data_IF_885826011686
#
_entry.id   IF_885826011686
#
_cell.length_a   1.000
_cell.length_b   1.000
_cell.length_c   1.000
_cell.angle_alpha   90.00
_cell.angle_beta   90.00
_cell.angle_gamma   90.00
#
_symmetry.space_group_name_H-M   'P 1'
#
loop_
_entity.id
_entity.type
_entity.pdbx_description
1 polymer ?
#
# COMPACT_ATOMS: atom_id res chain seq x y z
N UNK A 1 -16.51 12.93 2.40
CA UNK A 1 -15.72 12.31 3.39
C UNK A 1 -14.11 12.96 3.03
N UNK A 2 -13.49 13.94 3.97
CA UNK A 2 -12.01 14.10 3.86
C UNK A 2 -11.25 13.39 4.09
N UNK A 3 -10.13 13.77 3.91
CA UNK A 3 -8.97 12.65 3.73
C UNK A 3 -8.89 12.54 5.15
N UNK A 4 -8.96 13.72 6.47
CA UNK A 4 -8.56 13.38 7.65
C UNK A 4 -9.10 11.92 8.56
N UNK A 5 -10.40 12.18 7.96
CA UNK A 5 -12.03 11.69 8.25
C UNK A 5 -11.48 10.17 7.60
N UNK A 6 -10.83 9.79 6.60
CA UNK A 6 -10.47 8.35 6.54
C UNK A 6 -9.06 7.95 7.00
N UNK A 7 -8.46 8.63 7.31
CA UNK A 7 -6.91 8.88 8.25
C UNK A 7 -7.48 8.02 9.54
N UNK A 8 -8.53 8.82 9.95
CA UNK A 8 -9.15 8.43 11.47
C UNK A 8 -9.81 7.16 11.61
N UNK A 9 -10.54 6.91 9.96
CA UNK A 9 -11.21 5.52 9.88
C UNK A 9 -9.81 4.34 9.76
N UNK A 10 -9.09 4.43 9.11
CA UNK A 10 -7.83 3.43 8.88
C UNK A 10 -6.99 3.01 10.19
N UNK A 11 -7.28 3.62 11.31
CA UNK A 11 -6.29 4.01 12.04
C UNK A 11 -7.46 2.60 12.93
N UNK A 12 -8.95 3.41 12.99
CA UNK A 12 -9.97 2.74 14.16
C UNK A 12 -10.06 1.50 13.49
N UNK A 13 -10.27 1.62 12.27
CA UNK A 13 -10.59 -0.52 11.56
C UNK A 13 -9.05 -1.10 12.02
N UNK A 14 -7.81 -0.36 12.05
CA UNK A 14 -6.67 -1.18 12.68
C UNK A 14 -6.91 -1.56 13.93
N UNK A 15 -7.62 -0.88 14.36
CA UNK A 15 -7.66 -1.22 16.21
C UNK A 15 -6.64 -0.51 16.74
N UNK A 16 -5.76 0.34 16.22
CA UNK A 16 -4.87 1.47 16.65
C UNK A 16 -5.49 2.71 17.51
N UNK A 17 -4.75 2.78 18.79
CA UNK A 17 -4.79 4.05 19.04
C UNK A 17 -4.23 5.20 18.37
N UNK A 18 -3.82 6.79 18.44
CA UNK A 18 -2.99 7.25 18.10
C UNK A 18 -1.79 7.34 18.05
N UNK A 19 -0.90 7.24 19.66
CA UNK A 19 0.31 6.58 19.57
C UNK A 19 1.22 5.55 18.64
N UNK A 20 0.17 4.08 19.02
CA UNK A 20 0.65 3.44 18.22
C UNK A 20 0.58 3.48 16.65
N UNK A 21 -0.58 3.76 15.86
CA UNK A 21 -0.21 4.32 14.52
C UNK A 21 0.55 5.19 14.02
N UNK A 22 1.02 6.33 15.12
CA UNK A 22 1.75 7.17 14.68
C UNK A 22 3.50 6.87 14.94
N UNK A 23 3.42 5.94 15.51
CA UNK A 23 4.60 4.61 15.68
C UNK A 23 4.79 4.20 14.60
N UNK A 24 3.89 3.37 13.86
CA UNK A 24 3.67 2.33 12.54
C UNK A 24 4.34 3.18 11.57
N UNK A 25 4.19 4.50 10.98
CA UNK A 25 4.85 5.12 10.10
C UNK A 25 5.18 5.90 10.57
N UNK A 26 6.04 6.22 11.66
CA UNK A 26 7.52 6.97 11.87
C UNK A 26 6.91 8.53 12.40
N UNK A 27 6.22 9.11 12.55
CA UNK A 27 5.24 10.35 12.90
C UNK A 27 5.08 10.32 14.41
N UNK A 28 5.23 11.75 15.06
CA UNK A 28 4.66 11.97 16.31
C UNK A 28 3.17 11.43 16.52
N UNK A 29 2.50 11.31 17.55
CA UNK A 29 1.53 11.39 18.08
C UNK A 29 0.43 12.48 18.36
N UNK A 30 1.06 13.83 18.02
CA UNK A 30 0.95 15.05 17.84
C UNK A 30 0.31 15.24 16.70
N UNK A 31 1.22 14.78 15.31
CA UNK A 31 1.22 14.68 13.82
C UNK A 31 -0.12 14.14 13.58
N UNK A 32 -0.64 12.49 14.52
CA UNK A 32 -1.18 12.11 14.12
C UNK A 32 -2.53 12.99 14.21
N UNK A 33 -2.96 13.55 15.58
CA UNK A 33 -4.10 13.95 16.21
C UNK A 33 -4.38 15.33 15.06
N UNK A 34 -3.01 15.94 14.64
CA UNK A 34 -3.48 16.92 13.44
C UNK A 34 -3.60 17.03 12.53
N UNK A 35 -3.54 15.74 11.74
CA UNK A 35 -4.43 15.43 10.26
C UNK A 35 -5.70 14.70 10.80
N UNK A 36 -6.16 14.02 11.95
CA UNK A 36 -6.87 13.30 11.88
C UNK A 36 -7.88 14.81 12.27
N UNK A 37 -7.46 15.77 12.62
CA UNK A 37 -8.93 16.79 13.06
C UNK A 37 -8.68 17.84 12.15
N UNK A 38 -7.99 17.78 10.84
CA UNK A 38 -7.66 18.56 9.95
C UNK A 38 -7.00 19.75 10.12
N UNK A 39 -6.58 20.18 11.03
CA UNK A 39 -5.16 20.99 11.19
C UNK A 39 -4.54 21.22 9.90
N UNK A 40 -3.61 20.17 10.00
CA UNK A 40 -2.70 19.64 8.76
C UNK A 40 -3.21 18.65 8.03
N UNK A 41 -2.86 19.62 6.68
CA UNK A 41 -3.15 18.48 5.52
C UNK A 41 -2.05 17.65 5.59
N UNK A 42 -2.26 15.83 5.27
CA UNK A 42 -1.12 15.15 5.20
C UNK A 42 -0.20 15.54 3.57
N UNK A 43 0.98 15.24 3.86
CA UNK A 43 2.10 15.16 2.61
C UNK A 43 2.02 14.52 2.15
N UNK A 44 2.39 13.86 1.06
CA UNK A 44 2.11 12.89 0.18
C UNK A 44 2.61 11.52 0.84
N UNK A 45 3.84 12.10 1.32
CA UNK A 45 4.78 10.94 1.88
C UNK A 45 4.16 10.35 2.89
N UNK A 46 3.17 10.97 3.89
CA UNK A 46 2.23 10.47 4.80
C UNK A 46 1.27 9.61 4.53
N UNK A 47 0.52 10.23 3.16
CA UNK A 47 -0.31 9.18 2.76
C UNK A 47 0.28 8.21 2.09
N UNK A 48 1.59 8.06 1.17
CA UNK A 48 1.97 6.77 0.91
C UNK A 48 2.73 5.79 1.91
N UNK A 49 3.19 6.40 3.04
CA UNK A 49 3.57 4.97 4.13
C UNK A 49 2.05 4.77 4.96
N UNK A 50 1.12 5.21 4.91
CA UNK A 50 0.22 4.61 5.52
C UNK A 50 -0.24 3.64 4.64
N UNK A 51 -0.52 3.88 3.08
CA UNK A 51 -0.86 2.71 2.56
C UNK A 51 0.15 1.43 2.58
N UNK A 52 1.86 2.05 2.18
CA UNK A 52 2.59 1.13 2.08
C UNK A 52 2.76 -0.05 3.84
N UNK A 53 2.95 1.16 4.75
CA UNK A 53 2.54 0.41 6.14
C UNK A 53 1.44 -0.55 6.46
N UNK A 54 0.30 -0.20 6.37
CA UNK A 54 -0.68 -1.18 6.32
C UNK A 54 -1.45 -1.79 5.26
N UNK A 55 -0.89 -1.48 4.14
CA UNK A 55 -1.71 -2.22 3.10
C UNK A 55 -3.16 -1.51 2.46
N UNK A 56 -3.52 -0.15 2.85
CA UNK A 56 -4.39 0.35 2.03
C UNK A 56 -4.43 0.78 0.79
N UNK A 57 -5.42 1.10 0.38
CA UNK A 57 -5.88 1.34 -1.40
C UNK A 57 -5.86 2.65 -0.97
N UNK A 58 -4.39 3.91 -1.72
CA UNK A 58 -4.16 4.70 -2.09
C UNK A 58 -4.67 5.59 -2.59
N UNK A 59 -5.64 5.12 -3.64
CA UNK A 59 -7.05 5.68 -4.46
C UNK A 59 -8.14 6.35 -3.43
N UNK A 60 -8.36 5.16 -2.43
CA UNK A 60 -9.28 5.20 -1.76
C UNK A 60 -9.08 6.61 -0.58
N UNK A 61 -7.79 5.87 -0.10
CA UNK A 61 -7.32 7.48 0.66
C UNK A 61 -7.24 8.42 0.56
N UNK A 62 -6.49 8.66 -0.59
CA UNK A 62 -6.30 10.18 -0.72
C UNK A 62 -7.14 10.93 -1.63
N UNK A 63 -8.23 9.80 -2.86
CA UNK A 63 -9.17 10.70 -3.75
C UNK A 63 -10.97 10.03 -2.96
N UNK A 64 -10.72 9.41 -2.02
CA UNK A 64 -12.42 8.57 -1.35
C UNK A 64 -12.82 7.95 -2.94
N UNK A 65 -12.41 7.01 -3.39
CA UNK A 65 -13.07 6.87 -4.57
C UNK A 65 -12.80 5.13 -4.53
N UNK A 66 -13.89 4.16 -4.13
CA UNK A 66 -14.55 3.20 -3.71
C UNK A 66 -14.22 2.48 -4.47
N UNK A 67 -13.75 1.25 -4.57
CA UNK A 67 -14.49 0.12 -5.55
C UNK A 67 -15.80 -0.15 -5.82
N UNK A 68 -16.84 0.08 -4.56
CA UNK A 68 -18.14 -0.07 -5.01
C UNK A 68 -18.52 1.72 -4.12
N UNK A 69 -18.82 2.27 -4.80
CA UNK A 69 -19.64 3.87 -4.25
C UNK A 69 -20.59 3.87 -4.00
N UNK A 70 -21.21 2.65 -3.81
CA UNK A 70 -22.81 2.19 -2.98
C UNK A 70 -22.59 2.12 -1.70
N UNK A 71 -21.51 0.83 -1.60
CA UNK A 71 -21.41 0.63 0.37
C UNK A 71 -19.75 0.12 0.36
N UNK A 72 -19.29 1.44 0.82
CA UNK A 72 -17.91 1.16 1.26
C UNK A 72 -17.36 -0.06 1.92
N UNK A 73 -17.23 -1.09 1.93
CA UNK A 73 -16.65 -2.41 2.99
C UNK A 73 -15.24 -2.01 3.05
N UNK A 74 -14.74 -2.59 4.44
CA UNK A 74 -13.48 -2.57 4.75
C UNK A 74 -12.59 -3.03 3.53
N UNK A 75 -12.92 -4.07 2.40
CA UNK A 75 -12.22 -4.37 1.44
C UNK A 75 -11.89 -3.47 0.75
N UNK A 76 -12.22 -2.27 0.42
CA UNK A 76 -12.39 -0.73 -0.39
C UNK A 76 -11.15 -0.10 0.24
N UNK A 77 -11.02 -0.06 1.79
CA UNK A 77 -10.08 0.21 2.31
C UNK A 77 -8.77 -0.55 2.32
N UNK A 78 -8.70 -1.50 2.72
CA UNK A 78 -7.67 -2.36 2.52
C UNK A 78 -7.65 -3.38 1.16
N UNK A 79 -6.36 -3.06 1.04
CA UNK A 79 -5.75 -4.21 -0.29
C UNK A 79 -5.78 -5.53 0.28
N UNK A 80 -6.94 -6.24 -0.05
CA UNK A 80 -7.14 -7.67 0.29
C UNK A 80 -6.62 -8.64 -0.50
N UNK A 81 -6.75 -8.40 -1.90
CA UNK A 81 -6.60 -9.13 -3.38
C UNK A 81 -5.45 -7.97 -3.78
N UNK A 82 -4.45 -7.65 -4.35
CA UNK A 82 -3.60 -7.12 -5.14
C UNK A 82 -4.12 -7.34 -6.21
N UNK A 83 -4.81 -6.71 -7.10
CA UNK A 83 -5.10 -6.50 -8.42
C UNK A 83 -3.99 -6.53 -9.38
N UNK A 84 -3.69 -6.23 -10.61
CA UNK A 84 -2.87 -6.35 -11.22
C UNK A 84 -2.00 -4.85 -11.38
N UNK A 85 -3.16 -4.09 -11.62
CA UNK A 85 -3.28 -2.96 -11.68
C UNK A 85 -2.50 -1.88 -10.38
N UNK A 86 -3.06 -2.28 -9.41
CA UNK A 86 -2.53 -2.14 -7.76
C UNK A 86 -0.73 -2.62 -8.19
N UNK A 87 -0.36 -3.31 -8.62
CA UNK A 87 0.65 -3.57 -7.68
C UNK A 87 1.59 -3.04 -8.89
N UNK A 88 0.84 -2.83 -9.86
CA UNK A 88 1.86 -1.62 -11.09
C UNK A 88 2.04 -0.52 -10.46
N UNK A 89 0.84 -0.05 -10.03
CA UNK A 89 0.57 1.56 -9.28
C UNK A 89 1.85 1.56 -8.27
N UNK A 90 1.41 0.47 -7.32
CA UNK A 90 2.18 0.89 -5.99
C UNK A 90 3.82 0.81 -6.31
N UNK A 91 3.95 0.11 -7.30
CA UNK A 91 5.65 0.22 -7.30
C UNK A 91 6.32 1.45 -8.02
N UNK A 92 5.08 1.80 -9.58
CA UNK A 92 5.62 2.89 -9.73
C UNK A 92 5.87 3.90 -9.44
N UNK A 93 4.48 4.20 -7.96
CA UNK A 93 4.65 5.41 -6.98
C UNK A 93 5.22 5.60 -5.90
N UNK A 94 5.95 4.49 -5.88
CA UNK A 94 6.88 4.45 -4.91
C UNK A 94 8.66 5.27 -5.01
N UNK A 95 9.27 5.39 -3.96
CA UNK A 95 10.10 6.80 -3.97
C UNK A 95 11.49 5.41 -4.65
N UNK A 96 11.07 4.10 -4.57
CA UNK A 96 12.21 2.35 -4.46
C UNK A 96 12.76 2.63 -6.43
N UNK A 97 13.98 3.43 -7.01
CA UNK A 97 13.69 3.50 -8.13
C UNK A 97 14.19 1.92 -8.85
N UNK A 98 15.25 0.96 -7.99
CA UNK A 98 15.33 -0.10 -8.23
C UNK A 98 13.93 -0.85 -8.58
N UNK A 99 13.49 -1.07 -7.56
CA UNK A 99 12.03 -1.66 -8.15
C UNK A 99 11.18 -0.90 -9.89
N UNK A 100 11.30 0.08 -9.84
CA UNK A 100 10.66 0.24 -10.42
C UNK A 100 11.49 0.00 -12.02
N UNK A 101 12.79 0.19 -11.88
CA UNK A 101 13.76 -0.44 -13.03
C UNK A 101 13.76 -2.08 -13.46
N UNK A 102 13.37 -3.06 -11.87
CA UNK A 102 12.68 -4.01 -11.94
C UNK A 102 11.78 -4.35 -13.34
N UNK A 103 10.43 -3.61 -12.71
CA UNK A 103 9.19 -3.28 -13.30
C UNK A 103 9.56 -2.87 -15.05
N UNK A 104 9.96 -2.08 -15.15
CA UNK A 104 10.41 -1.63 -16.26
C UNK A 104 11.05 -2.65 -17.49
N UNK A 105 12.28 -3.26 -17.05
CA UNK A 105 12.55 -4.29 -17.47
C UNK A 105 12.09 -6.04 -17.32
N UNK A 106 10.55 -5.96 -16.49
CA UNK A 106 10.28 -7.26 -16.78
C UNK A 106 9.41 -6.96 -17.83
N UNK A 107 8.78 -5.59 -18.06
CA UNK A 107 7.58 -5.32 -18.89
C UNK A 107 7.99 -5.76 -20.27
N UNK A 108 9.35 -5.74 -20.65
CA UNK A 108 10.11 -5.84 -22.04
C UNK A 108 9.87 -7.77 -22.16
N UNK A 109 9.93 -8.59 -21.17
CA UNK A 109 9.98 -9.93 -21.90
C UNK A 109 8.89 -10.55 -22.14
N UNK A 110 9.51 -11.63 -23.55
CA UNK A 110 8.41 -12.42 -23.62
C UNK A 110 8.19 -13.69 -23.43
N UNK A 111 6.78 -13.99 -23.80
CA UNK A 111 6.16 -15.57 -23.69
C UNK A 111 7.46 -16.30 -22.89
N UNK A 112 8.69 -16.79 -23.82
CA UNK A 112 9.57 -17.78 -23.71
C UNK A 112 10.41 -17.65 -22.26
N UNK A 113 10.81 -15.74 -22.46
CA UNK A 113 11.32 -15.12 -20.79
C UNK A 113 10.93 -15.35 -20.19
N UNK A 114 9.22 -14.99 -19.83
CA UNK A 114 8.42 -15.07 -18.94
C UNK A 114 9.03 -16.79 -18.27
N UNK A 115 8.76 -17.61 -19.27
CA UNK A 115 8.89 -19.34 -18.90
C UNK A 115 10.20 -19.52 -18.29
N UNK A 116 11.29 -19.29 -18.51
CA UNK A 116 11.96 -19.00 -18.46
C UNK A 116 12.61 -18.23 -16.68
N UNK A 117 12.24 -17.57 -16.95
CA UNK A 117 12.23 -16.60 -15.41
C UNK A 117 11.17 -17.35 -14.08
N UNK A 118 9.88 -18.03 -14.43
CA UNK A 118 9.20 -19.02 -13.75
C UNK A 118 10.05 -20.09 -13.56
N UNK A 119 10.60 -20.81 -14.68
CA UNK A 119 10.96 -22.10 -13.82
C UNK A 119 12.89 -21.96 -13.07
N UNK A 120 13.11 -20.68 -13.14
CA UNK A 120 14.05 -20.25 -12.47
C UNK A 120 13.50 -20.21 -10.99
N UNK A 121 12.97 -19.22 -10.53
CA UNK A 121 12.04 -18.76 -9.65
C UNK A 121 11.64 -20.14 -8.54
N UNK A 122 10.83 -20.79 -9.40
CA UNK A 122 10.56 -22.70 -8.47
C UNK A 122 11.75 -22.97 -8.49
N UNK A 123 12.99 -23.23 -9.15
CA UNK A 123 13.78 -23.98 -8.96
C UNK A 123 14.59 -22.90 -7.36
N UNK A 124 14.59 -21.63 -7.10
CA UNK A 124 15.20 -21.03 -6.57
C UNK A 124 13.96 -21.36 -4.90
N UNK A 125 12.62 -21.28 -5.33
CA UNK A 125 11.95 -21.70 -3.89
C UNK A 125 12.23 -22.81 -3.61
N UNK A 126 12.10 -23.85 -4.64
CA UNK A 126 12.52 -25.30 -3.68
C UNK A 126 13.71 -25.42 -2.99
N UNK A 127 14.40 -24.86 -3.34
CA UNK A 127 16.19 -25.00 -2.74
C UNK A 127 15.93 -24.23 -1.75
N UNK A 128 14.92 -23.42 -1.20
CA UNK A 128 14.81 -22.68 -0.25
C UNK A 128 14.68 -23.57 1.34
N UNK A 129 14.78 -23.31 2.72
CA UNK A 129 14.71 -23.77 3.82
C UNK A 129 13.23 -23.47 4.02
N UNK A 130 12.81 -24.90 4.52
CA UNK A 130 11.30 -24.72 5.19
C UNK A 130 11.42 -24.16 6.08
N UNK A 131 10.25 -23.22 6.81
CA UNK A 131 9.99 -22.80 7.72
C UNK A 131 9.15 -23.71 8.74
N UNK A 132 10.38 -24.01 9.39
CA UNK A 132 9.06 -25.09 10.70
C UNK A 132 7.99 -24.18 11.65
#
# INVERSE_FOLDING_TARGET
>A
MAINERIALVRNALGMNQLDFAKSIGVSPASVSKLESGINNPAERTIRLICTVHNVNYRWLKDGIAVDPGHPTDDDIFLTAVSDDDLVERVMFSENEFAKSVMREFAKLGDAEWRMLEKLVKNIVAGLPKEE
#
